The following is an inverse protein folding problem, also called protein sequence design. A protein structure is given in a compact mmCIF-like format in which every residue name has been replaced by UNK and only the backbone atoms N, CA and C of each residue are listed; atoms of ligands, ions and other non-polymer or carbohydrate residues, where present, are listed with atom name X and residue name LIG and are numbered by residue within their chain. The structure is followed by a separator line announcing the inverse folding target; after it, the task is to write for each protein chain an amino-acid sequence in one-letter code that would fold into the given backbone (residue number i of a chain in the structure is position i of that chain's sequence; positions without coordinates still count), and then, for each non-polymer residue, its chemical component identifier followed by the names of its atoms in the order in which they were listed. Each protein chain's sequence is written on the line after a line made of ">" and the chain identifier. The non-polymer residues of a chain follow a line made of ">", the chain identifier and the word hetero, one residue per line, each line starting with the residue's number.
data_IF_556945106484
#
_entry.id   IF_556945106484
#
_cell.length_a   1.000
_cell.length_b   1.000
_cell.length_c   1.000
_cell.angle_alpha   90.00
_cell.angle_beta   90.00
_cell.angle_gamma   90.00
#
_symmetry.space_group_name_H-M   'P 1'
#
loop_
_entity.id
_entity.type
_entity.pdbx_description
1 polymer ?
#
# COMPACT_ATOMS: atom_id res chain seq x y z
N UNK A 1 18.18 4.64 3.04
CA UNK A 1 18.67 3.95 2.08
C UNK A 1 20.12 4.36 1.03
N UNK A 2 20.21 5.97 0.97
CA UNK A 2 20.99 6.37 0.54
C UNK A 2 22.79 5.75 1.08
N UNK A 3 22.79 4.99 2.13
CA UNK A 3 23.80 5.07 3.04
C UNK A 3 23.64 3.72 2.20
N UNK A 4 23.42 2.80 1.87
CA UNK A 4 23.15 1.52 0.68
C UNK A 4 23.26 1.82 -0.72
N UNK A 5 24.02 2.37 -2.07
CA UNK A 5 23.98 2.61 -2.81
C UNK A 5 23.45 1.29 -3.51
N UNK A 6 24.18 -0.29 -3.67
CA UNK A 6 23.52 -1.22 -4.39
C UNK A 6 22.30 -1.85 -4.01
N UNK A 7 22.21 -1.99 -2.56
CA UNK A 7 20.52 -2.10 -2.08
C UNK A 7 19.85 -1.52 -2.82
N UNK A 8 19.99 -0.01 -2.70
CA UNK A 8 19.07 0.68 -3.51
C UNK A 8 18.50 0.31 -4.90
N UNK A 9 20.18 0.74 -5.50
CA UNK A 9 19.95 0.29 -6.96
C UNK A 9 18.75 -1.01 -7.45
N UNK A 10 19.16 -2.23 -6.62
CA UNK A 10 18.22 -3.73 -7.01
C UNK A 10 16.95 -3.16 -6.19
N UNK A 11 16.74 -2.64 -5.09
CA UNK A 11 15.44 -2.07 -4.77
C UNK A 11 14.34 -1.01 -5.55
N UNK A 12 15.41 -0.30 -6.21
CA UNK A 12 15.05 0.84 -7.23
C UNK A 12 13.90 -0.27 -8.38
N UNK A 13 15.11 -1.12 -9.04
CA UNK A 13 14.54 -1.99 -9.78
C UNK A 13 13.76 -2.64 -9.76
N UNK A 14 13.16 -3.45 -8.35
CA UNK A 14 11.93 -3.90 -7.90
C UNK A 14 10.68 -3.13 -8.16
N UNK A 15 10.63 -1.99 -7.72
CA UNK A 15 9.79 -0.80 -7.24
C UNK A 15 9.65 -0.15 -8.78
N UNK A 16 10.53 -0.34 -9.44
CA UNK A 16 9.83 0.16 -11.28
C UNK A 16 9.39 -0.57 -12.31
N UNK A 17 9.32 -2.34 -11.87
CA UNK A 17 8.76 -2.87 -12.43
C UNK A 17 7.24 -3.15 -12.41
N UNK A 18 6.87 -2.94 -10.59
CA UNK A 18 6.12 -2.94 -10.10
C UNK A 18 5.16 -1.42 -9.84
N UNK A 19 5.68 -0.64 -10.25
CA UNK A 19 4.76 0.62 -10.47
C UNK A 19 4.92 1.22 -11.75
N UNK A 20 5.64 1.25 -12.75
CA UNK A 20 5.53 1.23 -13.88
C UNK A 20 5.50 0.51 -15.36
N UNK A 21 5.42 -0.98 -14.85
CA UNK A 21 5.36 -1.85 -15.88
C UNK A 21 4.49 -2.97 -15.76
N UNK A 22 3.65 -2.93 -14.10
CA UNK A 22 2.56 -3.50 -14.27
C UNK A 22 1.50 -3.32 -14.30
N UNK A 23 0.78 -4.15 -15.37
CA UNK A 23 -0.32 -4.02 -15.69
C UNK A 23 -1.89 -3.92 -14.81
N UNK A 24 -1.51 -4.07 -13.42
CA UNK A 24 -2.37 -3.29 -12.42
C UNK A 24 -2.82 -1.54 -12.82
N UNK A 25 -4.17 -1.15 -12.32
CA UNK A 25 -4.69 0.01 -12.46
C UNK A 25 -3.61 0.82 -11.70
N UNK A 26 -3.46 1.72 -11.53
CA UNK A 26 -2.96 2.71 -10.43
C UNK A 26 -3.77 3.23 -9.36
N UNK A 27 -5.21 2.90 -9.73
CA UNK A 27 -5.70 2.75 -8.45
C UNK A 27 -5.61 1.50 -7.64
N UNK A 28 -5.31 0.71 -7.68
CA UNK A 28 -5.40 -0.55 -7.15
C UNK A 28 -3.75 -0.44 -6.71
N UNK A 29 -2.46 -0.27 -7.04
CA UNK A 29 -1.40 -0.30 -6.84
C UNK A 29 -1.18 1.06 -5.57
N UNK A 30 -1.70 2.56 -5.76
CA UNK A 30 -2.28 3.24 -4.57
C UNK A 30 -2.74 2.33 -3.35
N UNK A 31 -3.99 1.57 -3.49
CA UNK A 31 -4.42 1.17 -2.55
C UNK A 31 -3.89 0.38 -1.30
N UNK A 32 -2.50 -0.53 -2.25
CA UNK A 32 -2.31 -1.65 -1.25
C UNK A 32 -0.84 -0.54 -0.83
N UNK A 33 -0.19 0.42 -1.53
CA UNK A 33 0.48 1.00 -0.63
C UNK A 33 0.11 1.83 0.46
N UNK A 34 -1.54 2.24 0.70
CA UNK A 34 -1.72 3.01 1.64
C UNK A 34 -1.88 2.22 2.60
N UNK A 35 -2.58 1.04 2.44
CA UNK A 35 -2.74 -0.37 3.56
C UNK A 35 -1.35 -0.77 3.82
N UNK A 36 -0.53 -0.95 3.12
CA UNK A 36 1.22 -1.12 3.87
C UNK A 36 1.50 0.32 4.80
N UNK A 37 1.45 1.20 3.97
CA UNK A 37 2.18 2.44 4.82
C UNK A 37 1.25 2.66 6.06
N UNK A 38 -0.16 2.18 6.13
CA UNK A 38 -1.21 2.35 6.89
C UNK A 38 -1.00 1.23 8.44
N UNK A 39 -0.75 -0.13 7.60
CA UNK A 39 -0.47 -1.18 8.79
C UNK A 39 0.83 -0.83 9.15
N UNK A 40 1.95 0.11 8.98
CA UNK A 40 3.16 0.00 9.57
C UNK A 40 3.44 1.82 9.96
N UNK A 41 2.35 2.38 9.97
CA UNK A 41 1.77 4.17 10.97
C UNK A 41 2.74 5.04 10.29
N UNK A 42 2.72 4.58 9.23
CA UNK A 42 4.29 5.30 8.61
C UNK A 42 4.31 6.70 7.60
N UNK A 43 3.80 7.89 8.56
CA UNK A 43 3.49 9.07 7.88
C UNK A 43 3.74 9.40 6.34
N UNK A 44 5.25 9.10 6.14
CA UNK A 44 6.11 9.72 4.86
C UNK A 44 5.67 8.53 4.05
N UNK A 45 5.16 7.30 4.20
CA UNK A 45 4.65 6.80 2.73
C UNK A 45 3.02 7.30 2.47
N UNK A 46 2.26 7.43 3.89
CA UNK A 46 0.90 7.95 3.52
C UNK A 46 0.91 9.22 2.87
N UNK A 47 1.41 10.16 3.30
CA UNK A 47 1.58 12.03 2.60
C UNK A 47 1.97 11.97 1.08
N UNK A 48 3.17 10.79 0.98
CA UNK A 48 2.95 10.71 -0.49
C UNK A 48 2.22 10.00 -1.73
N UNK A 49 1.52 9.31 -0.60
CA UNK A 49 0.21 8.14 -1.83
C UNK A 49 -0.99 8.62 -1.37
N UNK A 50 -1.91 9.11 -0.25
CA UNK A 50 -2.66 9.34 -0.48
C UNK A 50 -3.49 10.18 -1.04
N UNK A 51 -3.06 11.64 -1.37
CA UNK A 51 -3.05 12.45 -2.11
C UNK A 51 -3.18 11.53 -4.00
N UNK A 52 -2.60 10.49 -4.16
CA UNK A 52 -2.25 10.26 -5.79
C UNK A 52 -3.30 9.76 -5.60
N UNK A 53 -3.57 8.46 -4.63
CA UNK A 53 -4.42 7.69 -4.49
C UNK A 53 -5.93 8.00 -5.22
N UNK A 54 -6.19 9.31 -4.46
CA UNK A 54 -7.29 10.28 -4.36
C UNK A 54 -7.85 10.33 -6.23
N UNK A 55 -6.34 10.88 -6.59
CA UNK A 55 -6.43 11.03 -8.19
C UNK A 55 -6.70 10.38 -8.87
N UNK A 56 -6.33 8.79 -9.01
CA UNK A 56 -6.48 7.64 -9.75
C UNK A 56 -7.51 7.08 -9.50
N UNK A 57 -8.57 7.69 -8.69
CA UNK A 57 -10.16 7.00 -8.23
C UNK A 57 -10.60 6.65 -7.04
N UNK A 58 -9.23 6.22 -6.08
CA UNK A 58 -9.93 5.89 -4.94
C UNK A 58 -10.58 7.11 -3.68
N UNK A 59 -12.14 6.59 -3.18
CA UNK A 59 -12.58 7.59 -2.95
C UNK A 59 -12.37 8.54 -1.62
N UNK A 60 -12.41 9.17 -1.80
CA UNK A 60 -12.28 9.98 -0.13
C UNK A 60 -12.77 9.54 1.08
N UNK A 61 -13.88 8.80 0.90
CA UNK A 61 -14.31 7.93 2.05
C UNK A 61 -13.34 6.94 2.48
N UNK A 62 -13.20 5.99 1.50
CA UNK A 62 -12.15 4.71 1.79
C UNK A 62 -10.45 5.58 2.36
N UNK A 63 -10.26 6.09 1.83
CA UNK A 63 -8.47 7.11 2.28
C UNK A 63 -8.92 7.43 3.28
N UNK A 64 -9.86 8.49 4.14
CA UNK A 64 -10.12 8.49 5.50
C UNK A 64 -10.33 7.48 6.47
N UNK A 65 -11.28 6.54 5.80
CA UNK A 65 -11.36 5.10 6.71
C UNK A 65 -10.02 4.37 6.78
N UNK A 66 -9.51 3.98 5.73
CA UNK A 66 -8.18 3.62 6.04
C UNK A 66 -7.24 4.50 7.38
N UNK A 67 -7.38 5.99 6.62
CA UNK A 67 -6.56 6.80 7.93
C UNK A 67 -6.74 6.13 9.58
N UNK A 68 -8.23 6.46 8.96
CA UNK A 68 -8.66 6.28 10.77
C UNK A 68 -8.54 5.06 11.65
N UNK A 69 -8.54 3.84 10.48
CA UNK A 69 -8.67 2.63 11.19
C UNK A 69 -10.50 2.80 11.70
N UNK A 70 -10.87 3.00 10.95
CA UNK A 70 -12.42 3.04 11.26
C UNK A 70 -13.37 2.01 10.10
N UNK A 71 -14.84 1.77 10.19
CA UNK A 71 -15.37 0.96 9.29
C UNK A 71 -15.26 1.90 7.92
N UNK A 72 -14.73 0.48 7.01
CA UNK A 72 -14.58 0.90 5.26
C UNK A 72 -15.90 1.00 4.88
N UNK A 73 -15.81 1.98 4.28
CA UNK A 73 -17.10 2.38 3.00
C UNK A 73 -17.24 0.87 2.24
N UNK A 74 -18.55 0.55 1.62
CA UNK A 74 -18.71 -0.24 0.46
C UNK A 74 -17.79 0.01 -0.91
N UNK A 75 -16.76 -0.85 -1.28
CA UNK A 75 -15.80 -0.31 -2.26
C UNK A 75 -16.36 -1.51 -3.48
N UNK A 76 -15.65 -1.09 -4.79
CA UNK A 76 -15.84 -2.12 -5.75
C UNK A 76 -14.92 -3.31 -5.63
N UNK A 77 -15.63 -4.45 -6.50
CA UNK A 77 -15.32 -5.95 -5.94
C UNK A 77 -13.50 -5.98 -6.08
N UNK A 78 -12.78 -5.59 -6.54
CA UNK A 78 -11.04 -5.21 -6.68
C UNK A 78 -10.91 -4.89 -5.30
N UNK A 79 -11.19 -3.53 -5.08
CA UNK A 79 -10.69 -2.87 -3.77
C UNK A 79 -10.77 -3.65 -2.78
N UNK A 80 -11.92 -4.04 -2.42
CA UNK A 80 -12.79 -5.01 -1.22
C UNK A 80 -11.85 -6.32 -1.21
N UNK A 81 -11.73 -6.96 -2.47
CA UNK A 81 -11.07 -8.15 -2.19
C UNK A 81 -9.05 -7.86 -1.77
N UNK A 82 -9.00 -6.70 -2.32
CA UNK A 82 -7.20 -5.81 -1.89
C UNK A 82 -7.55 -5.69 -0.20
N UNK A 83 -8.79 -5.43 0.11
CA UNK A 83 -8.66 -5.01 1.13
C UNK A 83 -8.96 -5.88 2.34
N UNK A 84 -9.54 -7.03 2.02
CA UNK A 84 -9.37 -7.79 3.13
C UNK A 84 -8.26 -8.99 2.99
N UNK A 85 -7.82 -9.53 1.81
CA UNK A 85 -6.38 -10.02 1.74
C UNK A 85 -5.39 -9.44 2.85
N UNK A 86 -5.39 -8.15 2.46
CA UNK A 86 -4.00 -7.31 3.18
C UNK A 86 -4.20 -7.39 4.94
N UNK A 87 -5.34 -6.34 5.10
CA UNK A 87 -5.92 -6.52 6.82
C UNK A 87 -5.56 -7.50 7.52
N UNK A 88 -6.32 -8.94 6.42
CA UNK A 88 -6.20 -10.43 7.02
C UNK A 88 -4.30 -10.60 7.47
N UNK A 89 -3.65 -10.38 6.06
CA UNK A 89 -2.16 -10.67 6.40
C UNK A 89 -1.21 -10.09 6.74
N UNK A 90 -1.60 -8.76 7.07
CA UNK A 90 -1.48 -7.77 7.98
C UNK A 90 -1.73 -7.89 9.16
N UNK A 91 -2.50 -8.18 10.03
CA UNK A 91 -3.08 -8.42 11.29
C UNK A 91 -2.61 -9.75 11.46
N UNK A 92 -2.90 -11.36 10.73
CA UNK A 92 -2.75 -12.33 11.11
C UNK A 92 -1.26 -12.86 10.62
N UNK A 93 -0.54 -12.45 9.96
CA UNK A 93 0.68 -12.87 8.81
C UNK A 93 0.10 -14.75 8.20
N UNK A 94 -1.16 -14.78 7.73
CA UNK A 94 -1.47 -15.36 7.16
C UNK A 94 -3.14 -15.17 6.47
N UNK A 95 -2.97 -15.40 5.30
CA UNK A 95 -4.48 -15.71 4.96
C UNK A 95 -5.57 -16.47 4.63
N UNK A 96 -6.80 -16.60 4.84
CA UNK A 96 -7.63 -17.79 5.05
C UNK A 96 -7.74 -18.04 3.21
N UNK A 97 -7.85 -19.34 3.50
CA UNK A 97 -8.24 -19.74 2.01
C UNK A 97 -9.68 -18.90 1.03
N UNK A 98 -10.83 -18.76 1.77
CA UNK A 98 -11.76 -17.80 1.06
C UNK A 98 -11.23 -16.75 0.67
N UNK A 99 -10.81 -16.08 1.60
CA UNK A 99 -10.16 -15.01 1.38
C UNK A 99 -8.72 -14.94 0.14
N UNK A 100 -8.03 -15.75 0.04
CA UNK A 100 -7.30 -15.98 -0.55
C UNK A 100 -7.79 -16.00 -2.12
N UNK A 101 -8.93 -17.25 -2.73
CA UNK A 101 -9.69 -17.36 -3.54
C UNK A 101 -10.51 -16.41 -3.67
N UNK A 102 -11.19 -15.41 -3.44
CA UNK A 102 -11.65 -14.28 -3.48
C UNK A 102 -10.55 -13.21 -4.44
N UNK A 103 -9.20 -12.69 -3.96
CA UNK A 103 -8.59 -11.93 -4.32
C UNK A 103 -7.43 -12.53 -5.26
N UNK A 104 -7.44 -13.98 -5.56
CA UNK A 104 -7.54 -14.80 -6.58
C UNK A 104 -8.26 -14.77 -7.93
N UNK A 105 -9.27 -14.22 -7.61
CA UNK A 105 -10.93 -14.61 -8.91
C UNK A 105 -10.81 -12.75 -9.29
N UNK A 106 -10.04 -11.81 -8.70
CA UNK A 106 -10.24 -10.52 -9.06
C UNK A 106 -8.93 -10.20 -10.10
N UNK A 107 -7.91 -11.11 -9.68
CA UNK A 107 -6.38 -10.55 -10.09
C UNK A 107 -5.63 -11.67 -10.60
N UNK A 108 -6.17 -12.46 -10.66
CA UNK A 108 -5.57 -13.94 -10.80
C UNK A 108 -3.63 -14.11 -10.09
N UNK A 109 -2.99 -15.41 -10.07
CA UNK A 109 -2.27 -15.76 -9.11
C UNK A 109 -1.06 -14.94 -9.84
N UNK A 110 -0.40 -13.96 -10.80
CA UNK A 110 0.48 -13.20 -11.31
C UNK A 110 0.53 -11.87 -10.75
N UNK A 111 -0.75 -11.04 -11.15
CA UNK A 111 -1.21 -9.82 -10.13
C UNK A 111 -1.39 -9.60 -8.86
N UNK A 112 -1.66 -10.82 -7.84
CA UNK A 112 -1.86 -11.11 -6.31
C UNK A 112 -0.70 -11.34 -5.53
N UNK A 113 0.48 -11.86 -6.61
CA UNK A 113 1.98 -12.09 -5.77
C UNK A 113 2.73 -10.84 -6.90
N UNK A 114 2.10 -9.95 -7.51
CA UNK A 114 2.58 -8.31 -7.86
C UNK A 114 2.38 -7.76 -6.51
N UNK A 115 0.84 -7.84 -6.13
CA UNK A 115 -0.17 -6.87 -4.68
C UNK A 115 0.72 -7.21 -3.85
N UNK A 116 1.04 -8.25 -3.27
CA UNK A 116 1.84 -9.09 -2.42
C UNK A 116 3.23 -8.56 -2.09
N UNK A 117 4.02 -8.71 -2.97
CA UNK A 117 5.34 -8.22 -3.41
C UNK A 117 5.18 -6.71 -3.05
N UNK A 118 4.66 -5.87 -3.47
CA UNK A 118 4.86 -4.25 -3.51
C UNK A 118 3.91 -3.86 -1.78
N UNK A 119 2.91 -4.46 -1.44
CA UNK A 119 2.96 -4.53 0.12
C UNK A 119 3.38 -4.70 0.76
N UNK A 120 4.53 -5.82 0.65
CA UNK A 120 6.18 -5.90 1.48
C UNK A 120 7.05 -5.04 1.05
N UNK A 121 7.17 -4.38 -0.39
CA UNK A 121 7.88 -3.75 -0.37
C UNK A 121 7.59 -2.60 0.02
N UNK A 122 6.74 -1.98 0.31
CA UNK A 122 6.12 -0.65 1.21
C UNK A 122 6.45 -0.66 2.70
N UNK A 123 6.12 -2.16 3.02
CA UNK A 123 6.38 -2.09 4.70
C UNK A 123 7.92 -2.27 4.64
N UNK A 124 9.04 -2.42 3.72
CA UNK A 124 10.30 -1.96 3.87
C UNK A 124 10.61 -0.83 3.92
N UNK A 125 10.05 0.21 3.00
CA UNK A 125 10.05 1.33 3.06
C UNK A 125 9.70 2.35 4.05
N UNK A 126 8.60 1.84 4.28
CA UNK A 126 8.15 2.36 5.76
C UNK A 126 8.83 1.57 7.52
N UNK A 127 9.48 0.35 7.16
CA UNK A 127 10.26 0.32 8.55
C UNK A 127 11.55 1.08 7.96
N UNK A 128 12.16 1.74 7.47
CA UNK A 128 13.43 2.80 6.60
C UNK A 128 13.01 3.84 7.35
N UNK A 129 11.94 4.34 6.61
CA UNK A 129 11.13 5.62 7.10
C UNK A 129 11.29 5.93 9.04
N UNK A 130 10.31 5.40 9.26
CA UNK A 130 9.88 4.91 10.58
C UNK A 130 11.67 4.79 11.27
N UNK A 131 12.45 3.86 11.50
CA UNK A 131 13.39 3.52 12.16
C UNK A 131 14.52 4.44 12.09
N UNK A 132 14.65 5.61 10.75
CA UNK A 132 15.88 6.87 10.85
C UNK A 132 14.73 8.05 10.85
N UNK A 133 13.52 8.26 11.36
CA UNK A 133 12.61 8.98 11.55
C UNK A 133 12.58 10.37 10.20
N UNK A 134 12.29 9.64 9.16
CA UNK A 134 12.00 10.39 8.20
C UNK A 134 11.19 11.87 7.98
N UNK A 135 11.94 13.01 8.26
CA UNK A 135 10.88 13.98 8.37
C UNK A 135 9.66 14.12 7.43
N UNK A 136 8.57 14.65 7.61
CA UNK A 136 7.43 15.19 6.50
C UNK A 136 8.35 16.14 5.56
N UNK A 137 7.66 16.34 4.68
CA UNK A 137 8.12 17.23 3.56
C UNK A 137 7.52 18.65 4.05
N UNK A 138 7.97 20.00 4.06
CA UNK A 138 7.41 21.16 4.39
C UNK A 138 5.65 21.05 3.41
N UNK A 139 5.65 20.79 2.20
CA UNK A 139 4.62 21.23 1.47
C UNK A 139 4.08 19.82 1.55
N UNK A 140 3.86 19.38 2.68
CA UNK A 140 2.49 18.37 2.75
C UNK A 140 1.40 17.84 1.91
N UNK A 141 0.92 17.03 1.34
CA UNK A 141 -0.31 16.75 0.66
C UNK A 141 -1.25 16.78 1.62
N UNK A 142 -1.33 16.01 2.47
CA UNK A 142 -1.84 15.29 3.84
C UNK A 142 -2.17 15.78 4.96
N UNK A 143 -3.12 15.67 6.28
CA UNK A 143 -2.71 15.98 7.11
C UNK A 143 -2.06 14.84 8.09
N UNK A 144 -1.41 15.03 8.84
CA UNK A 144 -0.55 14.01 9.83
C UNK A 144 -1.08 12.84 10.12
N UNK A 145 -0.72 11.75 10.65
CA UNK A 145 -1.77 10.41 10.69
C UNK A 145 -2.16 10.41 12.13
N UNK A 146 -3.43 9.84 12.39
CA UNK A 146 -3.07 9.48 13.95
C UNK A 146 -2.72 8.40 14.65
N UNK A 147 -1.25 8.67 15.34
CA UNK A 147 -0.93 7.13 15.35
C UNK A 147 -0.90 7.35 17.20
#
# INVERSE_FOLDING_TARGET
>A
MIHSPEMRRRANHLVHYLRDESELPQRILELAKLIAGRAMDCEFIWNAHAAWGRREGLSDALVSALRDKTSLPPAPADEQALIDFAKELFATKRVKQETFDAAIDQFGARQLTELTTLMGYYSLLAMNANAFEINLPENRTEPVLPV
#
